data_IF_057283257404
#
_entry.id   IF_057283257404
#
_cell.length_a   1.000
_cell.length_b   1.000
_cell.length_c   1.000
_cell.angle_alpha   90.00
_cell.angle_beta   90.00
_cell.angle_gamma   90.00
#
_symmetry.space_group_name_H-M   'P 1'
#
loop_
_entity.id
_entity.type
_entity.pdbx_description
1 polymer ?
#
# COMPACT_ATOMS: atom_id res chain seq x y z
N UNK A 1 50.75 -5.86 34.74
CA UNK A 1 50.31 -6.46 33.85
C UNK A 1 48.79 -6.14 33.34
N UNK A 2 48.90 -5.54 32.53
CA UNK A 2 47.59 -5.20 31.93
C UNK A 2 46.76 -6.37 30.73
N UNK A 3 45.94 -6.49 31.87
CA UNK A 3 44.99 -7.22 30.71
C UNK A 3 44.13 -6.81 29.95
N UNK A 4 43.96 -6.41 28.96
CA UNK A 4 43.63 -6.04 27.85
C UNK A 4 42.66 -7.12 27.47
N UNK A 5 41.19 -7.02 28.26
CA UNK A 5 39.89 -7.44 27.61
C UNK A 5 39.26 -7.03 26.45
N UNK A 6 39.26 -7.54 25.73
CA UNK A 6 39.17 -7.26 24.25
C UNK A 6 37.22 -7.43 24.49
N UNK A 7 36.51 -6.74 24.15
CA UNK A 7 35.15 -6.83 24.52
C UNK A 7 34.90 -7.63 22.91
N UNK A 8 34.33 -8.74 23.27
CA UNK A 8 34.38 -9.72 21.76
C UNK A 8 32.96 -9.10 21.07
N UNK A 9 33.20 -8.02 19.77
CA UNK A 9 31.66 -7.56 19.09
C UNK A 9 31.11 -8.72 18.61
N UNK A 10 30.29 -8.87 19.25
CA UNK A 10 29.13 -9.56 18.61
C UNK A 10 28.40 -9.32 17.86
N UNK A 11 29.48 -9.96 16.90
CA UNK A 11 28.40 -9.58 14.82
C UNK A 11 27.26 -10.38 15.16
N UNK A 12 26.11 -9.42 15.43
CA UNK A 12 24.86 -9.52 15.02
C UNK A 12 24.97 -9.93 13.77
N UNK A 13 24.59 -11.26 13.05
CA UNK A 13 24.43 -11.27 11.86
C UNK A 13 23.03 -10.91 11.74
N UNK A 14 22.99 -9.56 10.65
CA UNK A 14 21.57 -9.46 10.21
C UNK A 14 21.40 -10.19 9.48
N UNK A 15 20.26 -10.81 9.70
CA UNK A 15 19.67 -12.25 9.22
C UNK A 15 18.54 -11.44 7.97
N UNK A 16 19.23 -11.63 7.13
CA UNK A 16 18.17 -10.79 5.73
C UNK A 16 16.66 -11.36 5.95
N UNK A 17 16.33 -10.41 6.78
CA UNK A 17 14.95 -10.43 6.82
C UNK A 17 14.13 -10.31 5.73
N UNK A 18 13.84 -11.14 5.19
CA UNK A 18 13.01 -11.05 3.51
C UNK A 18 11.99 -10.76 4.00
N UNK A 19 11.90 -8.95 3.47
CA UNK A 19 10.87 -8.33 3.77
C UNK A 19 9.34 -8.84 3.23
N UNK A 20 8.76 -9.23 3.90
CA UNK A 20 7.40 -9.93 3.33
C UNK A 20 6.80 -8.46 2.28
N UNK A 21 6.44 -8.99 1.29
CA UNK A 21 6.09 -8.00 0.28
C UNK A 21 4.67 -7.85 0.59
N UNK A 22 4.19 -8.06 1.48
CA UNK A 22 2.23 -8.15 1.74
C UNK A 22 2.53 -7.41 2.53
N UNK A 23 3.34 -7.49 3.48
CA UNK A 23 2.99 -6.38 5.02
C UNK A 23 3.31 -5.17 4.80
N UNK A 24 4.68 -4.59 3.67
CA UNK A 24 4.61 -3.67 2.96
C UNK A 24 3.78 -2.68 2.57
N UNK A 25 3.20 -3.37 1.23
CA UNK A 25 1.79 -3.52 0.63
C UNK A 25 0.31 -2.37 1.43
N UNK A 26 0.06 -3.64 2.19
CA UNK A 26 -1.04 -3.71 3.28
C UNK A 26 -0.80 -1.75 4.26
N UNK A 27 0.55 -1.67 4.60
CA UNK A 27 0.95 -0.50 5.16
C UNK A 27 0.77 0.38 4.45
N UNK A 28 0.96 0.66 3.02
CA UNK A 28 0.98 1.63 2.31
C UNK A 28 -0.35 2.01 1.96
N UNK A 29 -1.04 0.85 1.78
CA UNK A 29 -2.35 1.29 1.36
C UNK A 29 -3.29 2.13 2.83
N UNK A 30 -3.07 1.35 3.77
CA UNK A 30 -3.44 1.96 5.22
C UNK A 30 -3.13 3.53 4.97
N UNK A 31 -1.67 3.83 4.99
CA UNK A 31 -1.44 5.36 4.96
C UNK A 31 -2.25 6.34 4.07
N UNK A 32 -1.91 5.68 2.67
CA UNK A 32 -3.00 6.40 1.43
C UNK A 32 -4.39 6.77 2.09
N UNK A 33 -4.88 5.50 2.17
CA UNK A 33 -6.44 5.96 3.15
C UNK A 33 -6.47 6.93 3.90
N UNK A 34 -5.35 6.74 5.06
CA UNK A 34 -5.04 7.73 6.45
C UNK A 34 -5.01 9.58 5.50
N UNK A 35 -4.13 9.39 4.58
CA UNK A 35 -4.03 10.26 4.43
C UNK A 35 -5.33 10.96 2.99
N UNK A 36 -5.92 10.21 2.68
CA UNK A 36 -7.30 11.07 2.00
C UNK A 36 -8.04 11.15 2.48
N UNK A 37 -8.49 10.33 3.95
CA UNK A 37 -9.14 11.23 4.44
C UNK A 37 -8.63 12.46 5.53
N UNK A 38 -7.60 12.33 5.62
CA UNK A 38 -7.75 13.76 6.07
C UNK A 38 -7.70 14.85 5.32
N UNK A 39 -7.57 14.92 3.98
CA UNK A 39 -6.99 15.57 2.69
C UNK A 39 -8.82 15.70 2.65
N UNK A 40 -9.66 15.07 2.19
CA UNK A 40 -11.18 15.00 2.60
C UNK A 40 -11.87 15.77 3.59
N UNK A 41 -11.29 15.87 5.05
CA UNK A 41 -12.06 16.24 6.05
C UNK A 41 -11.70 18.09 5.56
N UNK A 42 -10.89 18.71 4.79
CA UNK A 42 -10.26 19.81 4.45
C UNK A 42 -11.54 20.26 3.56
N UNK A 43 -12.72 19.20 2.88
CA UNK A 43 -13.69 19.93 2.32
C UNK A 43 -14.69 20.15 3.34
N UNK A 44 -15.14 21.66 3.01
CA UNK A 44 -16.55 22.36 3.28
C UNK A 44 -17.47 21.27 3.64
N UNK A 45 -17.48 21.11 4.64
CA UNK A 45 -19.37 20.70 5.46
C UNK A 45 -18.87 19.04 5.70
N UNK A 46 -17.74 18.31 5.02
CA UNK A 46 -17.75 17.05 5.02
C UNK A 46 -18.02 15.95 6.27
N UNK A 47 -16.76 17.12 7.19
CA UNK A 47 -17.20 16.62 8.72
C UNK A 47 -15.94 15.57 8.93
N UNK A 48 -16.15 14.45 9.71
CA UNK A 48 -15.15 13.20 10.14
C UNK A 48 -15.61 12.70 8.57
N UNK A 49 -13.96 11.63 8.32
CA UNK A 49 -14.30 11.35 6.73
C UNK A 49 -13.46 10.27 7.62
N UNK A 50 -13.70 9.08 6.99
CA UNK A 50 -13.33 7.59 7.11
C UNK A 50 -13.65 6.93 5.51
N UNK A 51 -12.44 6.20 5.31
CA UNK A 51 -11.98 5.66 3.71
C UNK A 51 -11.71 4.52 3.66
N UNK A 52 -11.96 3.58 3.18
CA UNK A 52 -11.73 2.46 2.94
C UNK A 52 -11.45 1.94 1.30
N UNK A 53 -10.28 1.42 1.01
CA UNK A 53 -9.96 1.28 -0.41
C UNK A 53 -10.09 0.42 -1.09
N UNK A 54 -10.95 -0.61 -1.64
CA UNK A 54 -10.30 -1.84 -2.38
C UNK A 54 -9.75 -2.59 -3.69
N UNK A 55 -8.90 -2.95 -3.55
CA UNK A 55 -7.31 -3.09 -4.30
C UNK A 55 -7.65 -4.52 -5.00
N UNK A 56 -7.10 -5.12 -5.93
CA UNK A 56 -6.43 -6.50 -6.31
C UNK A 56 -4.98 -6.43 -5.97
N UNK A 57 -4.85 -7.14 -5.26
CA UNK A 57 -3.11 -7.94 -4.77
C UNK A 57 -3.09 -8.59 -6.04
N UNK A 58 -2.32 -8.05 -7.22
CA UNK A 58 -1.73 -8.77 -8.16
C UNK A 58 -0.46 -8.40 -8.14
N UNK A 59 0.02 -9.07 -6.97
CA UNK A 59 1.73 -9.25 -6.87
C UNK A 59 1.87 -10.35 -8.03
N UNK A 60 1.78 -10.09 -9.47
CA UNK A 60 2.55 -10.66 -10.70
C UNK A 60 3.68 -10.44 -10.52
N UNK A 61 4.70 -11.23 -10.03
CA UNK A 61 5.58 -11.31 -10.03
C UNK A 61 6.06 -12.14 -11.41
N UNK A 62 6.42 -11.26 -12.41
CA UNK A 62 6.66 -11.60 -13.80
C UNK A 62 8.47 -11.66 -13.45
N UNK A 63 9.35 -13.03 -13.70
CA UNK A 63 10.36 -13.55 -13.74
C UNK A 63 11.18 -13.64 -14.83
N UNK A 64 12.16 -13.30 -15.15
CA UNK A 64 12.41 -13.29 -16.03
C UNK A 64 13.00 -14.94 -16.68
N UNK A 65 12.51 -15.12 -17.54
CA UNK A 65 12.55 -16.69 -18.55
C UNK A 65 13.68 -16.84 -19.47
N UNK A 66 14.66 -17.79 -19.25
CA UNK A 66 15.48 -18.30 -20.54
C UNK A 66 14.78 -18.74 -21.62
N UNK A 67 15.59 -19.10 -22.74
CA UNK A 67 15.16 -19.40 -23.69
C UNK A 67 14.19 -20.70 -23.77
N UNK A 68 14.64 -21.55 -22.85
CA UNK A 68 14.17 -22.34 -22.20
C UNK A 68 12.39 -22.59 -21.20
N UNK A 69 12.02 -21.42 -20.17
CA UNK A 69 11.09 -21.44 -20.41
C UNK A 69 11.35 -21.22 -18.68
N UNK A 70 12.52 -21.57 -18.71
CA UNK A 70 12.71 -21.54 -17.16
C UNK A 70 13.08 -20.43 -16.26
N UNK A 71 12.89 -20.13 -15.17
CA UNK A 71 13.12 -18.57 -14.51
C UNK A 71 15.04 -18.42 -14.90
N UNK A 72 15.53 -17.23 -15.58
CA UNK A 72 16.58 -16.90 -15.40
C UNK A 72 17.01 -16.77 -14.05
N UNK A 73 18.27 -17.22 -13.99
CA UNK A 73 18.84 -17.71 -12.54
C UNK A 73 20.51 -16.54 -12.82
N UNK A 74 20.42 -15.69 -12.04
CA UNK A 74 21.83 -15.16 -11.54
C UNK A 74 22.41 -15.54 -10.61
N UNK A 75 24.22 -15.93 -10.99
CA UNK A 75 24.70 -16.35 -9.78
C UNK A 75 25.26 -15.16 -9.33
N UNK A 76 24.64 -14.79 -8.01
CA UNK A 76 25.10 -13.48 -6.96
C UNK A 76 26.12 -14.43 -6.35
N UNK A 77 27.27 -13.66 -6.33
CA UNK A 77 28.85 -14.05 -5.99
C UNK A 77 29.07 -14.44 -4.44
N UNK A 78 29.31 -15.46 -4.63
CA UNK A 78 29.91 -16.76 -3.33
C UNK A 78 28.65 -17.56 -3.37
N UNK A 79 28.35 -17.92 -4.79
CA UNK A 79 27.54 -19.37 -5.28
C UNK A 79 25.70 -19.46 -4.66
N UNK A 80 25.92 -18.25 -4.09
CA UNK A 80 24.10 -18.03 -3.99
C UNK A 80 22.97 -17.70 -5.34
N UNK A 81 22.41 -18.41 -6.01
CA UNK A 81 21.38 -18.02 -6.64
C UNK A 81 20.09 -16.99 -6.83
N UNK A 82 20.01 -16.20 -7.06
CA UNK A 82 18.48 -15.66 -7.38
C UNK A 82 18.08 -15.00 -8.48
N UNK A 83 16.75 -15.37 -8.28
CA UNK A 83 15.93 -14.89 -9.80
C UNK A 83 16.08 -13.34 -10.08
N UNK A 84 15.90 -13.27 -10.64
CA UNK A 84 15.74 -12.08 -11.75
C UNK A 84 14.24 -11.22 -11.61
N UNK A 85 14.07 -10.53 -10.75
CA UNK A 85 12.76 -9.90 -10.74
C UNK A 85 12.48 -8.55 -11.45
N UNK A 86 11.85 -8.57 -13.15
CA UNK A 86 11.78 -7.76 -13.96
C UNK A 86 10.72 -6.99 -13.38
N UNK A 87 9.65 -6.93 -13.26
CA UNK A 87 8.39 -5.97 -12.44
C UNK A 87 7.86 -6.50 -11.49
N UNK A 88 7.36 -5.43 -10.85
CA UNK A 88 6.79 -5.60 -9.67
C UNK A 88 5.28 -4.95 -10.28
N UNK A 89 4.35 -5.41 -10.10
CA UNK A 89 2.67 -4.56 -10.47
C UNK A 89 2.42 -3.94 -9.06
N UNK A 90 2.19 -2.68 -9.14
CA UNK A 90 1.12 -2.21 -8.41
C UNK A 90 0.02 -2.61 -7.80
N UNK A 91 -0.27 -2.46 -6.97
CA UNK A 91 -2.07 -2.68 -6.52
C UNK A 91 -2.46 -2.29 -7.31
N UNK A 92 -4.07 -2.15 -7.71
CA UNK A 92 -5.12 -1.54 -8.35
C UNK A 92 -6.50 -1.44 -7.67
N UNK A 93 -6.74 -0.19 -7.33
CA UNK A 93 -7.67 0.26 -6.87
C UNK A 93 -9.06 -0.31 -7.58
N UNK A 94 -9.84 -1.17 -7.23
CA UNK A 94 -11.01 -1.80 -7.50
C UNK A 94 -12.65 -1.11 -7.23
N UNK A 95 -12.02 -0.15 -5.81
CA UNK A 95 -13.23 0.64 -5.60
C UNK A 95 -13.13 1.57 -4.06
N UNK A 96 -14.27 2.52 -3.94
CA UNK A 96 -13.81 3.03 -2.70
C UNK A 96 -14.85 3.21 -1.88
N UNK A 97 -14.91 3.08 -0.54
CA UNK A 97 -16.20 3.35 0.40
C UNK A 97 -15.12 4.68 1.05
N UNK A 98 -16.70 5.59 0.71
CA UNK A 98 -16.39 6.68 1.89
C UNK A 98 -17.44 6.88 2.88
N UNK A 99 -17.42 7.16 4.39
CA UNK A 99 -18.14 7.44 5.10
C UNK A 99 -18.10 8.56 5.89
N UNK A 100 -18.90 9.96 5.73
CA UNK A 100 -18.68 10.93 5.95
C UNK A 100 -19.72 11.75 6.71
N UNK A 101 -19.82 12.65 7.60
CA UNK A 101 -20.62 13.20 8.16
C UNK A 101 -21.76 14.15 7.55
N UNK A 102 -21.42 14.78 6.35
CA UNK A 102 -21.49 16.13 5.20
C UNK A 102 -22.39 15.51 4.36
N UNK A 103 -22.35 13.50 4.13
CA UNK A 103 -23.18 13.41 2.94
C UNK A 103 -24.57 13.14 2.73
N UNK A 104 -25.31 14.09 3.59
CA UNK A 104 -26.39 14.19 3.13
C UNK A 104 -26.81 15.82 1.95
N UNK A 105 -25.70 16.56 2.07
CA UNK A 105 -25.89 17.48 1.20
C UNK A 105 -24.63 17.06 -0.38
N UNK A 106 -25.35 17.57 -1.41
CA UNK A 106 -25.31 16.41 -2.70
C UNK A 106 -23.78 17.26 -2.78
N UNK A 107 -23.71 18.61 -2.52
CA UNK A 107 -22.47 19.52 -2.71
C UNK A 107 -21.32 18.49 -2.25
N UNK A 108 -21.24 18.60 -0.90
CA UNK A 108 -20.34 17.13 -0.31
C UNK A 108 -19.81 16.20 -1.13
N UNK A 109 -21.22 15.42 -1.34
CA UNK A 109 -21.10 13.91 -1.95
C UNK A 109 -20.64 13.98 -3.09
N UNK A 110 -20.36 15.01 -4.19
CA UNK A 110 -19.85 15.59 -5.85
C UNK A 110 -18.23 15.81 -5.46
N UNK A 111 -18.35 16.75 -4.64
CA UNK A 111 -16.71 17.14 -4.18
C UNK A 111 -15.62 15.83 -3.28
N UNK A 112 -16.26 15.02 -3.16
CA UNK A 112 -15.50 13.55 -2.32
C UNK A 112 -15.68 12.88 -3.19
N UNK A 113 -16.69 12.42 -3.85
CA UNK A 113 -16.55 11.60 -5.04
C UNK A 113 -15.59 12.16 -6.04
N UNK A 114 -15.39 13.36 -6.79
CA UNK A 114 -14.43 13.82 -7.37
C UNK A 114 -13.35 13.77 -6.78
N UNK A 115 -12.88 14.52 -5.45
CA UNK A 115 -11.61 13.97 -4.74
C UNK A 115 -11.15 12.48 -4.96
N UNK A 116 -12.00 11.23 -4.68
CA UNK A 116 -11.61 10.45 -4.35
C UNK A 116 -11.04 9.69 -5.95
N UNK A 117 -12.28 10.19 -7.36
CA UNK A 117 -11.95 9.20 -8.32
C UNK A 117 -10.73 10.01 -8.87
N UNK A 118 -10.09 11.20 -8.59
CA UNK A 118 -8.68 11.65 -8.88
C UNK A 118 -7.89 11.39 -8.21
N UNK A 119 -7.83 11.11 -6.96
CA UNK A 119 -6.96 9.71 -6.02
C UNK A 119 -6.63 8.66 -6.85
N UNK A 120 -7.71 7.66 -6.91
CA UNK A 120 -7.87 6.70 -7.21
C UNK A 120 -7.70 6.31 -9.12
N UNK A 121 -8.23 7.35 -9.47
CA UNK A 121 -8.30 6.75 -10.83
C UNK A 121 -9.50 5.66 -10.84
N UNK A 122 -10.24 5.71 -9.92
CA UNK A 122 -11.77 5.11 -10.21
C UNK A 122 -12.83 5.96 -10.97
N UNK A 123 -13.69 5.26 -11.52
CA UNK A 123 -15.09 5.52 -12.51
C UNK A 123 -16.06 5.77 -11.03
N UNK A 124 -16.37 7.39 -11.40
CA UNK A 124 -17.45 7.83 -10.03
C UNK A 124 -18.35 6.59 -10.05
N UNK A 125 -19.08 5.36 -10.70
CA UNK A 125 -20.16 4.39 -10.19
C UNK A 125 -19.33 3.47 -8.98
N UNK A 126 -17.81 3.29 -9.12
CA UNK A 126 -17.47 2.38 -8.21
C UNK A 126 -16.49 3.09 -6.86
N UNK A 127 -17.22 4.26 -6.38
CA UNK A 127 -16.98 5.42 -5.70
C UNK A 127 -18.44 5.11 -4.69
N UNK A 128 -18.54 4.99 -3.69
CA UNK A 128 -19.92 5.00 -2.45
C UNK A 128 -19.24 5.76 -1.43
N UNK A 129 -20.25 7.35 -1.43
CA UNK A 129 -20.17 8.01 -0.54
C UNK A 129 -21.73 7.86 0.46
N UNK A 130 -21.29 7.70 1.58
CA UNK A 130 -22.29 7.08 2.87
C UNK A 130 -22.08 8.47 3.92
N UNK A 131 -23.64 8.79 4.42
CA UNK A 131 -23.47 9.25 5.65
C UNK A 131 -23.34 8.51 7.40
N UNK A 132 -22.22 8.88 7.49
CA UNK A 132 -21.86 8.65 9.08
C UNK A 132 -22.96 8.71 9.63
N UNK A 133 -22.96 7.56 10.55
CA UNK A 133 -24.30 7.36 11.38
C UNK A 133 -23.77 7.83 12.51
N UNK A 134 -24.64 8.95 13.50
CA UNK A 134 -24.18 10.09 15.13
C UNK A 134 -23.81 8.79 15.69
N UNK A 135 -23.00 9.09 16.38
CA UNK A 135 -22.61 8.55 17.13
C UNK A 135 -23.67 8.15 18.45
N UNK A 136 -24.33 7.75 19.09
CA UNK A 136 -25.32 7.46 19.91
C UNK A 136 -24.29 7.73 21.17
#
# INVERSE_FOLDING_TARGET
LILLLLPGGSRTKAEPTAAQPIDTQMQTIQTEEQRLAQLLRQISGAGQVQVLLSYSCSAERELATDDSGQPAIISAGGGAQAAVELRTVSPQYLGAVVVCDGADAPQVQLAVTQAVAQFTGLSTDRISVLKKQPDA
#
